data_IF_990008424919
#
_entry.id   IF_990008424919
#
_cell.length_a   1.000
_cell.length_b   1.000
_cell.length_c   1.000
_cell.angle_alpha   90.00
_cell.angle_beta   90.00
_cell.angle_gamma   90.00
#
_symmetry.space_group_name_H-M   'P 1'
#
loop_
_entity.id
_entity.type
_entity.pdbx_description
1 polymer ?
#
# COMPACT_ATOMS: atom_id res chain seq x y z
N UNK A 1 6.20 15.79 -16.15
CA UNK A 1 5.11 14.98 -14.88
C UNK A 1 5.27 14.72 -13.79
N UNK A 2 3.86 15.45 -12.65
CA UNK A 2 4.41 14.73 -11.68
C UNK A 2 2.70 14.16 -10.94
N UNK A 3 3.28 13.45 -10.05
CA UNK A 3 2.21 12.59 -9.57
C UNK A 3 2.94 12.46 -7.80
N UNK A 4 1.18 12.27 -7.28
CA UNK A 4 1.37 12.45 -5.69
C UNK A 4 0.95 10.56 -5.12
N UNK A 5 1.27 9.80 -4.60
CA UNK A 5 0.29 9.10 -3.46
C UNK A 5 0.59 9.29 -2.27
N UNK A 6 -0.68 8.78 -1.29
CA UNK A 6 -0.91 9.65 0.08
C UNK A 6 -1.35 8.19 0.18
N UNK A 7 -0.41 7.70 1.67
CA UNK A 7 -0.94 5.95 2.79
C UNK A 7 -0.93 6.51 3.78
N UNK A 8 -2.45 6.08 3.82
CA UNK A 8 -2.75 6.31 5.70
C UNK A 8 -3.87 4.96 5.86
N UNK A 9 -5.03 5.38 6.32
CA UNK A 9 -6.41 3.56 6.80
C UNK A 9 -6.27 3.80 4.81
N UNK A 10 -6.62 4.68 4.38
CA UNK A 10 -6.81 4.43 2.53
C UNK A 10 -5.57 5.15 2.38
N UNK A 11 -5.53 4.34 0.80
CA UNK A 11 -4.24 5.35 -0.38
C UNK A 11 -4.83 5.81 -1.62
N UNK A 12 -4.00 6.45 -1.92
CA UNK A 12 -4.85 7.30 -3.45
C UNK A 12 -3.28 7.67 -4.20
N UNK A 13 -3.39 7.24 -5.28
CA UNK A 13 -2.48 8.01 -6.89
C UNK A 13 -2.75 8.75 -7.51
N UNK A 14 -2.65 10.00 -7.13
CA UNK A 14 -3.01 11.01 -8.15
C UNK A 14 -1.68 11.60 -8.99
N UNK A 15 -2.25 11.25 -10.26
CA UNK A 15 -1.57 11.81 -11.92
C UNK A 15 -1.72 12.89 -12.47
N UNK A 16 -0.98 13.91 -12.91
CA UNK A 16 -1.78 14.95 -13.54
C UNK A 16 -1.46 14.80 -14.54
N UNK A 17 -2.53 14.78 -15.71
CA UNK A 17 -2.43 14.10 -17.44
C UNK A 17 -2.42 15.63 -18.28
N UNK A 18 -2.04 15.66 -19.13
CA UNK A 18 -1.50 16.30 -20.19
C UNK A 18 -3.06 16.19 -21.46
N UNK A 19 -3.43 15.25 -21.59
CA UNK A 19 -4.54 14.62 -22.01
C UNK A 19 -5.82 14.17 -21.62
N UNK A 20 -7.06 13.36 -21.74
CA UNK A 20 -8.23 12.68 -21.59
C UNK A 20 -7.58 11.75 -21.68
N UNK A 21 -8.09 10.60 -20.62
CA UNK A 21 -7.97 8.97 -21.01
C UNK A 21 -8.71 8.81 -22.35
N UNK A 22 -8.43 7.38 -22.68
CA UNK A 22 -8.54 6.95 -24.01
C UNK A 22 -10.06 6.20 -23.60
N UNK A 23 -10.45 6.41 -22.47
CA UNK A 23 -11.77 5.64 -22.52
C UNK A 23 -12.09 5.61 -20.82
N UNK A 24 -13.10 6.05 -20.57
CA UNK A 24 -13.48 5.59 -19.00
C UNK A 24 -12.87 4.30 -18.27
N UNK A 25 -12.33 4.36 -17.29
CA UNK A 25 -12.14 3.38 -16.05
C UNK A 25 -12.72 2.99 -15.33
N UNK A 26 -13.60 2.23 -14.88
CA UNK A 26 -14.44 1.93 -13.10
C UNK A 26 -13.34 2.47 -12.23
N UNK A 27 -11.70 2.06 -12.19
CA UNK A 27 -10.83 1.91 -10.95
C UNK A 27 -10.32 3.75 -10.84
N UNK A 28 -10.67 4.66 -11.51
CA UNK A 28 -9.96 5.67 -11.89
C UNK A 28 -10.92 6.48 -12.08
N UNK A 29 -11.39 7.48 -11.20
CA UNK A 29 -11.88 8.87 -10.84
C UNK A 29 -11.13 9.71 -11.51
N UNK A 30 -11.85 10.41 -12.21
CA UNK A 30 -11.13 11.56 -12.98
C UNK A 30 -11.43 13.17 -12.17
N UNK A 31 -10.15 13.76 -11.54
CA UNK A 31 -10.53 15.01 -10.51
C UNK A 31 -9.73 16.17 -11.02
N UNK A 32 -9.51 17.55 -10.79
CA UNK A 32 -8.76 18.18 -11.06
C UNK A 32 -7.59 19.14 -10.50
N UNK A 33 -6.90 19.72 -10.63
CA UNK A 33 -5.83 20.47 -9.55
C UNK A 33 -7.03 21.79 -9.50
N UNK A 34 -6.48 22.54 -8.71
CA UNK A 34 -7.04 24.02 -8.36
C UNK A 34 -7.16 25.13 -9.58
N UNK A 35 -6.05 24.47 -10.49
CA UNK A 35 -5.53 25.87 -11.96
C UNK A 35 -6.66 24.79 -13.13
N UNK A 36 -7.45 23.44 -12.89
CA UNK A 36 -8.02 23.28 -13.49
C UNK A 36 -7.66 21.85 -14.67
N UNK A 37 -6.09 21.98 -14.72
CA UNK A 37 -5.53 20.82 -15.00
C UNK A 37 -5.80 19.05 -14.92
N UNK A 38 -6.37 18.11 -15.69
CA UNK A 38 -6.69 16.69 -15.21
C UNK A 38 -6.33 16.17 -14.28
N UNK A 39 -6.68 15.34 -14.21
CA UNK A 39 -6.06 14.60 -13.08
C UNK A 39 -6.63 13.09 -12.90
N UNK A 40 -5.98 11.68 -12.91
CA UNK A 40 -6.31 10.42 -12.88
C UNK A 40 -6.10 10.36 -11.40
N UNK A 41 -6.83 10.30 -10.46
CA UNK A 41 -6.72 9.30 -9.21
C UNK A 41 -7.50 7.81 -9.17
N UNK A 42 -6.61 7.23 -8.39
CA UNK A 42 -6.93 5.49 -8.38
C UNK A 42 -7.27 5.60 -6.42
N UNK A 43 -8.48 5.50 -6.31
CA UNK A 43 -8.44 5.33 -4.50
C UNK A 43 -9.06 4.23 -3.95
N UNK A 44 -7.80 3.55 -3.47
CA UNK A 44 -8.08 2.52 -2.50
C UNK A 44 -8.28 2.60 -1.21
N UNK A 45 -9.35 2.10 -0.97
CA UNK A 45 -10.36 1.88 0.59
C UNK A 45 -9.32 1.34 1.90
N UNK A 46 -8.65 0.24 1.45
CA UNK A 46 -7.56 -0.40 2.25
C UNK A 46 -5.95 -0.04 1.88
N UNK A 47 -5.26 0.52 3.19
CA UNK A 47 -3.93 0.81 2.62
C UNK A 47 -3.26 -0.10 4.46
N UNK A 48 -3.17 0.87 5.06
CA UNK A 48 -2.10 0.19 6.50
C UNK A 48 -3.07 -0.15 7.62
N UNK A 49 -4.39 -0.08 7.45
CA UNK A 49 -5.03 -1.09 8.55
C UNK A 49 -4.78 -1.96 9.10
N UNK A 50 -4.73 -3.13 8.36
CA UNK A 50 -4.03 -4.43 8.26
C UNK A 50 -3.17 -4.65 9.30
N UNK A 51 -2.00 -3.52 8.68
CA UNK A 51 -0.30 -3.42 8.62
C UNK A 51 -0.32 -3.40 10.34
N UNK A 52 -1.09 -2.04 10.61
CA UNK A 52 -1.16 -1.51 11.73
C UNK A 52 -1.67 -2.29 13.03
N UNK A 53 -2.91 -3.14 12.53
CA UNK A 53 -3.43 -4.59 13.03
C UNK A 53 -1.82 -5.21 13.94
N UNK A 54 -1.67 -5.97 12.66
CA UNK A 54 -0.38 -6.43 13.02
C UNK A 54 0.43 -5.74 13.95
N UNK A 55 1.56 -5.17 13.52
CA UNK A 55 1.89 -3.98 14.44
C UNK A 55 1.69 -4.12 16.11
N UNK A 56 0.08 -3.60 15.86
CA UNK A 56 -0.13 -3.33 17.73
C UNK A 56 0.05 -4.44 18.07
N UNK A 57 0.13 -6.12 17.44
CA UNK A 57 0.46 -7.51 17.81
C UNK A 57 1.59 -7.25 18.79
N UNK A 58 2.54 -7.00 17.69
CA UNK A 58 3.90 -7.22 18.06
C UNK A 58 3.96 -5.99 19.33
N UNK A 59 3.31 -4.81 19.83
CA UNK A 59 3.50 -3.95 20.64
C UNK A 59 3.01 -4.76 22.18
N UNK A 60 1.44 -5.37 21.84
CA UNK A 60 1.24 -6.08 22.81
C UNK A 60 1.90 -7.37 23.68
N UNK A 61 2.83 -8.06 22.60
CA UNK A 61 3.72 -8.99 23.26
C UNK A 61 4.81 -8.35 23.66
N UNK A 62 5.65 -7.55 23.46
CA UNK A 62 6.14 -6.49 24.14
C UNK A 62 5.90 -6.21 25.30
N UNK A 63 4.56 -5.77 25.36
CA UNK A 63 4.05 -5.33 26.95
C UNK A 63 3.62 -6.84 27.81
N UNK A 64 3.52 -7.42 27.45
CA UNK A 64 3.26 -9.28 27.93
C UNK A 64 4.89 -9.43 28.53
N UNK A 65 5.88 -8.96 27.63
CA UNK A 65 7.02 -9.27 28.30
C UNK A 65 7.83 -8.40 29.65
N UNK A 66 6.57 -7.30 29.90
CA UNK A 66 7.29 -6.12 30.71
C UNK A 66 8.31 -4.89 29.54
N UNK A 67 8.25 -5.70 28.94
CA UNK A 67 9.34 -4.11 27.98
C UNK A 67 8.40 -2.94 27.17
N UNK A 68 9.59 -1.79 28.09
CA UNK A 68 8.84 -0.33 27.46
C UNK A 68 8.46 -0.18 26.03
N UNK A 69 7.46 0.44 25.60
CA UNK A 69 7.01 0.30 24.41
C UNK A 69 7.20 1.50 23.80
N UNK A 70 7.94 1.64 22.66
CA UNK A 70 8.01 2.90 22.06
C UNK A 70 7.23 2.13 20.54
N UNK A 71 6.17 3.01 20.21
CA UNK A 71 5.99 2.36 18.80
C UNK A 71 6.44 3.25 17.57
N UNK A 72 6.83 4.54 17.23
CA UNK A 72 8.26 4.89 16.95
C UNK A 72 9.19 3.48 15.97
N UNK A 73 10.04 2.95 17.30
CA UNK A 73 11.05 2.46 17.51
C UNK A 73 10.06 1.28 16.96
N UNK A 74 9.50 0.47 17.22
CA UNK A 74 8.53 -0.81 16.82
C UNK A 74 8.41 -0.60 15.42
N UNK A 75 7.56 0.37 14.60
CA UNK A 75 7.61 0.51 13.02
C UNK A 75 8.63 0.81 12.39
N UNK A 76 10.07 1.47 12.90
CA UNK A 76 10.93 1.35 12.35
C UNK A 76 11.56 0.31 12.02
N UNK A 77 11.67 -0.08 12.96
CA UNK A 77 12.66 -1.67 13.37
C UNK A 77 11.49 -3.09 12.55
N UNK A 78 10.22 -2.81 12.71
CA UNK A 78 9.48 -4.31 11.81
C UNK A 78 9.78 -3.83 10.51
N UNK A 79 9.83 -2.20 9.88
CA UNK A 79 9.77 -1.84 8.77
C UNK A 79 11.12 -2.30 8.02
N UNK A 80 12.16 -1.86 8.57
CA UNK A 80 13.44 -2.05 8.28
C UNK A 80 13.89 -3.31 7.93
N UNK A 81 13.35 -4.48 9.10
CA UNK A 81 13.24 -5.73 8.42
C UNK A 81 12.84 -6.43 7.54
N UNK A 82 11.91 -6.03 7.38
CA UNK A 82 11.54 -6.35 5.83
C UNK A 82 12.14 -6.05 4.88
N UNK A 83 13.52 -4.99 4.59
CA UNK A 83 14.10 -5.08 3.71
C UNK A 83 15.13 -6.16 3.02
N UNK A 84 15.56 -6.95 4.37
CA UNK A 84 16.17 -8.56 4.39
C UNK A 84 15.24 -9.37 3.74
N UNK A 85 13.83 -9.42 3.47
CA UNK A 85 13.36 -10.44 3.22
C UNK A 85 13.40 -10.63 2.03
N UNK A 86 13.21 -11.86 1.51
CA UNK A 86 12.98 -12.21 0.03
C UNK A 86 12.20 -11.43 -1.25
N UNK A 87 12.50 -11.33 -1.96
CA UNK A 87 11.72 -10.47 -3.20
C UNK A 87 10.51 -10.60 -3.45
N UNK A 88 10.22 -12.20 -3.10
CA UNK A 88 8.94 -12.86 -3.51
C UNK A 88 8.06 -12.81 -1.69
N UNK A 89 8.77 -11.99 -1.10
CA UNK A 89 7.73 -12.63 0.24
C UNK A 89 7.91 -13.87 0.73
N UNK A 90 8.50 -14.81 0.09
CA UNK A 90 8.78 -16.19 0.58
C UNK A 90 7.96 -17.10 0.41
N UNK A 91 7.04 -16.53 -1.28
CA UNK A 91 5.66 -17.10 -1.25
C UNK A 91 4.84 -16.79 -0.06
N UNK A 92 4.96 -16.50 0.76
CA UNK A 92 3.80 -15.65 1.94
C UNK A 92 2.90 -14.62 1.01
N UNK A 93 1.68 -14.50 1.14
CA UNK A 93 0.66 -13.94 0.68
C UNK A 93 -0.50 -13.05 1.32
N UNK A 94 -0.56 -11.73 1.26
CA UNK A 94 -1.30 -10.91 2.19
C UNK A 94 -2.24 -10.53 1.59
N UNK A 95 -3.95 -10.47 1.79
CA UNK A 95 -5.47 -9.84 1.14
C UNK A 95 -5.70 -9.14 2.59
N UNK A 96 -5.31 -7.37 2.56
CA UNK A 96 -5.33 -6.69 3.30
C UNK A 96 -6.53 -5.68 3.73
N UNK A 97 -7.67 -6.33 3.13
CA UNK A 97 -9.04 -5.87 2.58
C UNK A 97 -9.61 -5.80 4.44
N UNK A 98 -10.11 -5.09 4.90
CA UNK A 98 -10.66 -4.56 5.83
C UNK A 98 -12.09 -4.14 5.54
N UNK A 99 -12.38 -3.46 4.34
CA UNK A 99 -13.75 -3.37 4.43
C UNK A 99 -13.17 -3.71 2.88
N UNK A 100 -14.56 -3.44 2.20
CA UNK A 100 -14.62 -3.51 0.59
C UNK A 100 -13.81 -2.46 -0.03
N UNK A 101 -13.23 -2.91 -1.10
CA UNK A 101 -12.46 -2.09 -2.13
C UNK A 101 -12.88 -2.27 -4.04
N UNK A 102 -13.21 -0.91 -3.63
CA UNK A 102 -13.93 -1.09 -5.57
C UNK A 102 -12.98 -1.03 -6.41
N UNK A 103 -11.43 -0.83 -6.17
CA UNK A 103 -10.51 -0.96 -7.02
C UNK A 103 -10.39 -2.42 -8.16
N UNK A 104 -10.81 -3.50 -7.26
CA UNK A 104 -10.90 -4.95 -7.51
C UNK A 104 -12.09 -5.59 -7.00
N UNK A 105 -13.32 -4.57 -6.89
CA UNK A 105 -15.07 -5.21 -7.49
C UNK A 105 -15.54 -5.68 -6.06
N UNK A 106 -14.54 -5.78 -5.02
CA UNK A 106 -15.45 -6.35 -3.85
C UNK A 106 -16.31 -5.35 -3.19
N UNK A 107 -17.13 -6.05 -2.56
CA UNK A 107 -18.18 -5.24 -1.74
C UNK A 107 -17.28 -4.97 -0.13
N UNK A 108 -17.24 -6.06 0.28
CA UNK A 108 -16.86 -6.60 1.56
C UNK A 108 -15.51 -7.08 1.51
N UNK A 109 -14.72 -6.82 2.63
CA UNK A 109 -13.43 -6.83 3.59
C UNK A 109 -13.44 -8.02 4.34
N UNK A 110 -12.19 -8.70 4.62
CA UNK A 110 -12.23 -10.14 5.07
C UNK A 110 -10.40 -9.77 5.07
N UNK A 111 -9.51 -9.51 5.81
CA UNK A 111 -7.72 -10.46 5.99
C UNK A 111 -7.67 -11.26 6.24
N UNK A 112 -6.57 -11.92 5.24
CA UNK A 112 -6.36 -13.18 4.64
C UNK A 112 -4.78 -12.90 4.55
N UNK A 113 -4.52 -13.64 5.81
CA UNK A 113 -2.45 -13.88 5.60
C UNK A 113 -2.80 -15.70 5.28
N UNK A 114 -2.28 -16.26 3.99
CA UNK A 114 -1.78 -17.15 3.59
C UNK A 114 -0.22 -17.59 3.68
N UNK A 115 -0.12 -18.52 3.83
CA UNK A 115 0.85 -19.03 3.83
C UNK A 115 0.99 -21.48 3.53
N UNK A 116 2.00 -21.45 2.24
CA UNK A 116 1.86 -23.07 2.68
C UNK A 116 3.00 -23.27 3.43
N UNK A 117 3.08 -25.30 3.03
CA UNK A 117 3.56 -25.85 4.02
C UNK A 117 5.45 -25.40 3.73
N UNK A 118 5.51 -25.27 2.81
CA UNK A 118 7.14 -24.78 1.86
C UNK A 118 7.47 -23.75 1.86
N UNK A 119 6.84 -22.62 2.56
CA UNK A 119 7.59 -20.85 2.30
C UNK A 119 8.12 -20.71 3.57
N UNK A 120 8.43 -19.38 3.04
CA UNK A 120 9.70 -18.91 4.33
C UNK A 120 8.89 -18.37 5.22
N UNK A 121 8.68 -18.71 5.97
CA UNK A 121 7.80 -17.66 6.97
C UNK A 121 8.70 -17.66 8.32
N UNK A 122 8.83 -16.11 8.24
CA UNK A 122 10.00 -15.46 9.01
C UNK A 122 9.61 -13.80 9.28
N UNK A 123 9.76 -13.35 10.02
CA UNK A 123 9.84 -12.04 10.13
C UNK A 123 9.69 -10.75 9.56
N UNK A 124 10.86 -11.18 8.52
CA UNK A 124 11.04 -10.18 7.34
C UNK A 124 9.77 -10.55 6.21
N UNK A 125 9.91 -11.79 5.75
CA UNK A 125 9.28 -12.29 4.42
C UNK A 125 7.20 -11.54 5.34
N UNK A 126 6.91 -11.61 6.24
CA UNK A 126 6.01 -11.39 6.94
C UNK A 126 5.43 -10.05 7.05
N UNK A 127 6.92 -9.09 7.44
CA UNK A 127 6.63 -7.63 7.32
C UNK A 127 6.57 -7.23 6.06
N UNK A 128 7.66 -8.18 5.03
CA UNK A 128 7.36 -7.26 3.72
C UNK A 128 6.10 -7.64 2.69
N UNK A 129 5.32 -8.18 3.10
CA UNK A 129 4.34 -9.26 2.52
C UNK A 129 2.85 -7.68 3.13
N UNK A 130 3.05 -8.05 3.95
CA UNK A 130 2.18 -6.81 4.44
C UNK A 130 2.09 -5.19 4.20
N UNK A 131 3.47 -4.97 4.04
CA UNK A 131 4.02 -3.87 3.24
C UNK A 131 3.79 -4.04 1.76
N UNK A 132 3.90 -4.70 0.94
CA UNK A 132 3.06 -4.80 0.01
C UNK A 132 1.65 -4.83 -0.12
N UNK A 133 1.20 -5.63 0.61
CA UNK A 133 -0.33 -5.76 0.30
C UNK A 133 -0.94 -4.41 0.41
N UNK A 134 -0.55 -3.31 1.57
CA UNK A 134 -0.70 -1.84 2.11
C UNK A 134 -0.68 -0.86 0.52
N UNK A 135 0.40 -1.40 -0.50
CA UNK A 135 0.17 -0.48 -1.65
C UNK A 135 -0.21 -0.99 -2.61
N UNK A 136 -0.47 -2.67 -2.76
CA UNK A 136 -0.64 -3.41 -3.93
C UNK A 136 -2.10 -2.99 -4.91
N UNK A 137 -2.87 -2.66 -4.35
CA UNK A 137 -4.17 -2.47 -5.21
C UNK A 137 -4.04 -1.04 -5.80
N UNK A 138 -2.90 0.19 -5.10
CA UNK A 138 -2.57 1.30 -6.36
C UNK A 138 -1.85 0.62 -7.28
N UNK A 139 -1.22 -0.20 -7.22
CA UNK A 139 -0.78 -0.85 -8.48
C UNK A 139 -1.67 -1.25 -9.44
N UNK A 140 -2.52 -1.63 -9.06
CA UNK A 140 -3.59 -2.77 -10.04
C UNK A 140 -3.96 -1.03 -11.35
N UNK A 141 -4.70 -0.17 -10.51
CA UNK A 141 -5.09 1.53 -11.02
C UNK A 141 -4.08 2.10 -11.98
N UNK A 142 -2.54 1.49 -11.13
CA UNK A 142 -1.38 2.68 -11.78
C UNK A 142 -0.77 1.61 -13.26
N UNK A 143 -1.07 0.19 -13.17
CA UNK A 143 -0.57 -0.36 -14.18
C UNK A 143 -1.70 0.25 -15.46
N UNK A 144 -2.94 0.19 -15.54
CA UNK A 144 -3.59 1.28 -16.35
C UNK A 144 -2.70 2.58 -16.97
N UNK A 145 -2.88 3.45 -16.24
CA UNK A 145 -2.27 4.68 -16.67
C UNK A 145 -1.02 4.53 -17.61
N UNK A 146 0.09 3.64 -16.56
CA UNK A 146 1.17 3.63 -16.93
C UNK A 146 1.42 2.24 -18.40
N UNK A 147 0.81 1.20 -18.50
CA UNK A 147 1.01 0.29 -19.25
C UNK A 147 -0.24 0.56 -20.62
N UNK A 148 -1.44 0.75 -20.28
CA UNK A 148 -2.54 0.80 -21.27
C UNK A 148 -2.52 2.34 -21.95
N UNK A 149 -2.67 3.09 -21.17
CA UNK A 149 -2.81 4.97 -21.36
C UNK A 149 -1.52 4.63 -21.83
N UNK A 150 -0.10 4.33 -21.38
CA UNK A 150 0.85 4.98 -21.52
C UNK A 150 1.54 6.48 -20.83
N UNK A 151 0.86 6.32 -19.96
CA UNK A 151 1.63 7.93 -19.47
C UNK A 151 2.71 8.23 -19.07
N UNK A 152 3.59 8.90 -19.30
CA UNK A 152 5.03 8.70 -18.45
C UNK A 152 5.25 10.05 -17.30
N UNK A 153 5.64 9.91 -16.42
CA UNK A 153 5.56 10.57 -15.38
C UNK A 153 7.03 10.59 -14.63
N UNK A 154 7.28 11.87 -14.28
CA UNK A 154 8.91 12.31 -14.20
C UNK A 154 9.09 12.06 -12.71
N UNK A 155 8.27 11.99 -11.81
CA UNK A 155 8.04 12.10 -10.75
C UNK A 155 6.94 11.93 -9.83
N UNK A 156 7.08 10.59 -8.94
CA UNK A 156 6.08 10.53 -8.03
C UNK A 156 6.53 10.91 -6.18
N UNK A 157 5.64 11.34 -5.26
CA UNK A 157 5.76 12.31 -4.28
C UNK A 157 4.75 11.07 -3.48
N UNK A 158 5.48 10.56 -2.10
CA UNK A 158 5.03 9.74 -1.18
C UNK A 158 4.51 10.73 0.00
N UNK A 159 3.25 10.39 0.60
CA UNK A 159 2.85 11.28 1.65
C UNK A 159 2.24 10.21 2.53
N UNK A 160 2.22 10.52 3.73
CA UNK A 160 1.11 9.96 5.17
C UNK A 160 2.19 9.23 5.42
N UNK A 161 2.16 8.52 6.76
CA UNK A 161 2.37 7.85 7.63
C UNK A 161 3.37 6.39 6.82
N UNK A 162 2.65 5.73 6.27
CA UNK A 162 3.67 4.77 5.60
C UNK A 162 5.14 5.17 4.93
N UNK A 163 5.21 6.33 4.50
CA UNK A 163 6.02 7.04 3.58
C UNK A 163 7.42 7.68 5.10
N UNK A 164 6.74 7.88 6.47
CA UNK A 164 7.49 8.24 7.17
C UNK A 164 8.53 7.49 7.51
N UNK A 165 8.71 6.39 7.03
CA UNK A 165 10.22 5.49 7.24
C UNK A 165 11.00 5.29 5.77
N UNK A 166 12.54 5.33 5.68
CA UNK A 166 12.86 5.71 4.52
C UNK A 166 12.50 3.89 3.61
N UNK A 167 12.30 3.21 4.53
CA UNK A 167 12.42 2.18 3.74
C UNK A 167 10.96 1.91 2.89
N UNK A 168 9.92 2.55 2.96
CA UNK A 168 8.99 2.52 2.21
C UNK A 168 9.05 3.71 0.52
N UNK A 169 10.21 4.39 0.86
CA UNK A 169 10.24 5.65 -0.30
C UNK A 169 10.81 4.90 -1.67
#
# INVERSE_FOLDING_TARGET
RTGNVSAGTSSFSMIVLEKDLSKPYEMIDMVTTPDGSLVAMVHCNNCTSDLNAWVNLFKEYQELLGIPVNMDEIYSKLYNIALTGDTDCGGLLSYNYISGEPVTGFADGRPLFVRSANDKFNLANFMRTHLYASVGVLKIGNDILFNEEKIKVDRITGHGGLFRTKVVD
#
